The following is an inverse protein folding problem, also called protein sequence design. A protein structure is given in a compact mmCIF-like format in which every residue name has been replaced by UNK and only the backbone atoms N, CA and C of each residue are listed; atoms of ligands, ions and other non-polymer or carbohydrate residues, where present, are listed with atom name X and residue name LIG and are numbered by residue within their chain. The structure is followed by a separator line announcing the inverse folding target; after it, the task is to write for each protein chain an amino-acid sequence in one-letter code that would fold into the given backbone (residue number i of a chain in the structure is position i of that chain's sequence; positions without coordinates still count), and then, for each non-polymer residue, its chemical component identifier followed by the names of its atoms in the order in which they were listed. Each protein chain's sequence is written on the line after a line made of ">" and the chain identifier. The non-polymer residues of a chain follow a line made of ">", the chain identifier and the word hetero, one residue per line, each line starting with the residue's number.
data_IF_610192741731
#
_entry.id   IF_610192741731
#
_cell.length_a   1.000
_cell.length_b   1.000
_cell.length_c   1.000
_cell.angle_alpha   90.00
_cell.angle_beta   90.00
_cell.angle_gamma   90.00
#
_symmetry.space_group_name_H-M   'P 1'
#
loop_
_entity.id
_entity.type
_entity.pdbx_description
1 polymer ?
#
# COMPACT_ATOMS: atom_id res chain seq x y z
N UNK A 1 -22.10 -0.58 5.93
CA UNK A 1 -21.44 0.70 6.75
C UNK A 1 -21.94 0.67 7.91
N UNK A 2 -21.43 0.26 8.95
CA UNK A 2 -21.88 -0.09 10.40
C UNK A 2 -20.88 -0.30 11.58
N UNK A 3 -19.72 -0.15 11.28
CA UNK A 3 -18.11 -0.62 11.67
C UNK A 3 -18.02 0.51 13.08
N UNK A 4 -18.79 1.55 12.98
CA UNK A 4 -18.62 2.67 13.90
C UNK A 4 -19.74 2.68 15.21
N UNK A 5 -21.14 2.39 14.49
CA UNK A 5 -21.93 1.66 15.59
C UNK A 5 -21.24 0.52 16.54
N UNK A 6 -20.70 -0.65 15.56
CA UNK A 6 -20.72 -1.84 16.27
C UNK A 6 -19.38 -1.82 17.08
N UNK A 7 -18.71 -0.54 16.96
CA UNK A 7 -17.67 0.07 17.76
C UNK A 7 -17.96 0.57 19.12
N UNK A 8 -18.70 1.44 18.88
CA UNK A 8 -19.95 1.98 20.34
C UNK A 8 -20.79 1.13 21.04
N UNK A 9 -21.17 0.74 20.64
CA UNK A 9 -22.11 -0.67 20.60
C UNK A 9 -21.29 -1.36 21.76
N UNK A 10 -19.95 -2.48 21.46
CA UNK A 10 -18.52 -2.95 22.03
C UNK A 10 -18.55 -1.97 23.16
N UNK A 11 -17.76 -0.85 22.95
CA UNK A 11 -17.26 -0.05 23.77
C UNK A 11 -18.72 -0.19 25.07
N UNK A 12 -20.00 0.33 25.07
CA UNK A 12 -20.67 -0.11 25.92
C UNK A 12 -20.92 -0.57 26.99
N UNK A 13 -20.49 -1.88 25.85
CA UNK A 13 -20.79 -3.32 26.82
C UNK A 13 -19.52 -3.06 27.62
N UNK A 14 -18.49 -2.36 27.70
CA UNK A 14 -17.10 -2.88 28.45
C UNK A 14 -16.57 -3.94 27.69
N UNK A 15 -16.56 -4.28 26.22
CA UNK A 15 -15.03 -4.59 25.99
C UNK A 15 -14.13 -4.08 26.06
N UNK A 16 -12.87 -4.84 25.84
CA UNK A 16 -11.76 -4.50 25.98
C UNK A 16 -11.33 -3.57 24.47
N UNK A 17 -10.54 -2.72 24.47
CA UNK A 17 -10.67 -2.05 23.18
C UNK A 17 -9.35 -2.91 22.10
N UNK A 18 -8.45 -3.46 22.87
CA UNK A 18 -7.43 -4.74 21.88
C UNK A 18 -8.63 -5.43 21.37
N UNK A 19 -9.73 -6.36 21.96
CA UNK A 19 -10.30 -7.08 21.34
C UNK A 19 -11.14 -6.30 20.17
N UNK A 20 -11.99 -5.45 20.52
CA UNK A 20 -12.28 -4.71 19.37
C UNK A 20 -11.84 -4.19 18.18
N UNK A 21 -10.78 -3.57 18.26
CA UNK A 21 -9.65 -3.25 17.14
C UNK A 21 -9.39 -4.39 16.64
N UNK A 22 -8.98 -5.94 17.36
CA UNK A 22 -8.10 -7.35 16.93
C UNK A 22 -9.74 -7.59 16.01
N UNK A 23 -10.76 -7.24 16.41
CA UNK A 23 -11.94 -7.56 15.50
C UNK A 23 -12.08 -6.79 14.35
N UNK A 24 -11.65 -5.30 14.45
CA UNK A 24 -11.90 -4.23 13.02
C UNK A 24 -10.74 -4.49 12.34
N UNK A 25 -9.66 -5.40 12.62
CA UNK A 25 -8.41 -5.42 11.97
C UNK A 25 -8.79 -6.99 10.97
N UNK A 26 -9.06 -7.60 11.65
CA UNK A 26 -9.36 -9.31 11.56
C UNK A 26 -10.50 -9.06 10.48
N UNK A 27 -11.88 -8.25 10.41
CA UNK A 27 -12.53 -8.22 9.55
C UNK A 27 -11.61 -7.43 7.89
N UNK A 28 -11.07 -6.76 8.02
CA UNK A 28 -10.80 -5.80 7.12
C UNK A 28 -9.63 -6.79 6.31
N UNK A 29 -8.81 -7.57 7.25
CA UNK A 29 -7.84 -8.51 6.61
C UNK A 29 -8.95 -9.46 5.23
N UNK A 30 -9.77 -10.58 6.16
CA UNK A 30 -10.78 -11.11 5.80
C UNK A 30 -11.64 -10.38 3.87
N UNK A 31 -11.90 -9.07 4.10
CA UNK A 31 -12.25 -8.43 3.28
C UNK A 31 -11.26 -8.42 2.14
N UNK A 32 -9.66 -7.82 2.42
CA UNK A 32 -8.73 -7.77 1.36
C UNK A 32 -8.39 -9.39 1.22
N UNK A 33 -8.19 -9.99 1.61
CA UNK A 33 -7.51 -11.59 0.93
C UNK A 33 -8.49 -11.83 0.26
N UNK A 34 -9.66 -11.96 0.42
CA UNK A 34 -11.14 -12.64 -0.35
C UNK A 34 -10.86 -11.85 -1.76
N UNK A 35 -10.44 -10.39 -1.65
CA UNK A 35 -10.84 -9.80 -2.88
C UNK A 35 -8.99 -10.05 -3.47
N UNK A 36 -7.90 -10.28 -2.96
CA UNK A 36 -6.62 -10.33 -3.88
C UNK A 36 -6.40 -11.93 -4.55
N UNK A 37 -7.46 -12.75 -3.31
CA UNK A 37 -7.38 -14.06 -4.06
C UNK A 37 -8.89 -14.47 -5.55
N UNK A 38 -9.44 -13.38 -5.49
CA UNK A 38 -10.08 -13.41 -6.66
C UNK A 38 -9.19 -12.87 -8.33
N UNK A 39 -7.83 -12.35 -7.99
CA UNK A 39 -6.72 -11.99 -8.89
C UNK A 39 -6.00 -13.28 -9.28
N UNK A 40 -5.31 -13.87 -8.05
CA UNK A 40 -4.66 -14.64 -7.53
C UNK A 40 -3.52 -14.11 -6.84
N UNK A 41 -2.57 -14.53 -5.98
CA UNK A 41 -1.47 -14.59 -4.75
C UNK A 41 0.08 -15.79 -5.62
N UNK A 42 0.95 -14.43 -5.66
CA UNK A 42 1.93 -15.41 -5.96
C UNK A 42 2.69 -14.89 -4.88
N UNK A 43 3.98 -15.48 -5.09
CA UNK A 43 4.51 -15.48 -3.92
C UNK A 43 5.22 -14.03 -3.47
N UNK A 44 5.85 -13.44 -2.14
CA UNK A 44 6.41 -11.74 -2.40
C UNK A 44 5.75 -10.86 -2.57
N UNK A 45 4.61 -11.04 -1.55
CA UNK A 45 3.40 -9.87 -1.28
C UNK A 45 3.93 -8.72 -0.79
N UNK A 46 4.40 -7.34 -1.27
CA UNK A 46 4.29 -6.78 -0.68
C UNK A 46 3.07 -5.38 -0.56
N UNK A 47 3.23 -5.25 1.21
CA UNK A 47 2.02 -4.18 1.11
C UNK A 47 2.56 -2.96 1.54
N UNK A 48 1.78 -1.82 0.44
CA UNK A 48 2.36 -0.27 0.35
C UNK A 48 0.67 0.14 0.73
N UNK A 49 1.42 1.83 0.78
CA UNK A 49 0.14 2.72 1.42
C UNK A 49 0.73 3.19 3.09
N UNK A 50 -0.66 4.57 3.41
CA UNK A 50 -0.44 4.92 4.55
C UNK A 50 -0.84 3.56 5.91
N UNK A 51 -1.56 2.29 5.37
CA UNK A 51 -2.26 1.37 6.45
C UNK A 51 -1.22 0.28 6.58
N UNK A 52 0.10 0.49 5.37
CA UNK A 52 1.56 -0.51 5.72
C UNK A 52 2.04 -0.14 7.03
N UNK A 53 2.14 1.19 7.65
CA UNK A 53 2.40 1.48 8.92
C UNK A 53 1.82 1.15 10.46
N UNK A 54 1.00 -0.03 10.16
CA UNK A 54 -0.11 -0.38 11.49
C UNK A 54 0.18 -2.11 11.54
N UNK A 55 1.15 -2.29 12.64
CA UNK A 55 1.40 -3.35 12.95
C UNK A 55 0.63 -4.17 13.14
N UNK A 56 -1.05 -4.02 13.45
CA UNK A 56 -1.82 -4.82 13.77
C UNK A 56 -2.37 -5.26 12.28
N UNK A 57 -2.37 -4.08 11.68
CA UNK A 57 -3.15 -4.24 10.46
C UNK A 57 -2.03 -5.48 9.53
N UNK A 58 -1.21 -5.36 9.89
CA UNK A 58 0.34 -6.11 8.67
C UNK A 58 0.13 -7.56 9.33
N UNK A 59 -0.19 -7.41 11.22
CA UNK A 59 -0.15 -9.54 11.29
C UNK A 59 -1.52 -9.80 11.17
N UNK A 60 -2.75 -8.83 10.91
CA UNK A 60 -3.69 -9.29 10.53
C UNK A 60 -4.23 -9.94 8.94
N UNK A 61 -3.22 -9.20 8.19
CA UNK A 61 -2.72 -9.68 6.68
C UNK A 61 -2.17 -11.01 6.54
N UNK A 62 -1.15 -11.10 7.62
CA UNK A 62 -0.23 -12.07 7.51
C UNK A 62 -1.17 -13.70 7.57
N UNK A 63 -1.72 -12.95 8.74
CA UNK A 63 -2.75 -14.35 9.39
C UNK A 63 -3.43 -15.05 8.55
N UNK A 64 -4.14 -14.10 7.51
CA UNK A 64 -5.68 -14.37 6.89
C UNK A 64 -4.90 -14.84 5.23
N UNK A 65 -3.62 -14.38 5.52
CA UNK A 65 -2.83 -14.60 4.10
C UNK A 65 -2.15 -15.88 4.22
N UNK A 66 -1.79 -16.23 5.02
CA UNK A 66 -0.93 -17.36 5.63
C UNK A 66 0.64 -17.05 5.30
N UNK A 67 1.31 -16.32 4.56
CA UNK A 67 2.70 -16.00 4.52
C UNK A 67 3.11 -14.66 4.96
N UNK A 68 4.13 -14.11 4.85
CA UNK A 68 4.39 -12.78 5.42
C UNK A 68 4.65 -11.88 4.23
N UNK A 69 4.38 -10.53 5.34
CA UNK A 69 4.39 -9.49 4.02
C UNK A 69 5.60 -8.58 3.46
N UNK A 70 6.21 -8.43 2.45
CA UNK A 70 7.32 -7.42 2.37
C UNK A 70 6.59 -6.01 3.16
N UNK A 71 6.90 -5.43 3.77
CA UNK A 71 7.04 -3.89 4.34
C UNK A 71 7.88 -3.55 4.58
N UNK A 72 7.95 -2.55 3.35
CA UNK A 72 9.21 -1.49 4.09
C UNK A 72 8.85 -0.57 4.89
N UNK A 73 9.67 0.37 5.71
CA UNK A 73 9.20 1.22 6.16
C UNK A 73 8.61 2.59 5.58
N UNK A 74 8.95 2.62 4.54
CA UNK A 74 9.06 3.74 3.34
C UNK A 74 7.98 3.42 2.96
N UNK A 75 7.03 2.16 2.96
CA UNK A 75 6.04 1.48 2.21
C UNK A 75 4.60 2.45 1.83
N UNK A 76 4.48 3.82 2.64
CA UNK A 76 3.58 4.93 2.86
C UNK A 76 3.79 5.38 1.53
N UNK A 77 4.97 5.48 0.81
CA UNK A 77 5.63 6.56 0.04
C UNK A 77 5.58 6.00 -1.58
N UNK A 78 5.31 4.62 -1.64
CA UNK A 78 5.78 3.96 -3.40
C UNK A 78 4.89 4.71 -3.98
N UNK A 79 3.75 5.23 -3.75
CA UNK A 79 3.03 6.33 -5.01
C UNK A 79 3.82 7.16 -5.52
N UNK A 80 4.44 7.79 -4.79
CA UNK A 80 5.30 9.04 -5.10
C UNK A 80 6.73 8.54 -5.55
N UNK A 81 7.03 7.81 -5.04
CA UNK A 81 8.11 7.10 -5.71
C UNK A 81 8.11 6.36 -7.09
N UNK A 82 7.14 5.83 -7.81
CA UNK A 82 6.09 5.55 -8.50
C UNK A 82 6.17 6.48 -9.79
N UNK A 83 5.51 7.78 -9.47
CA UNK A 83 5.39 8.69 -10.17
C UNK A 83 6.69 9.49 -10.42
N UNK A 84 7.68 9.51 -9.48
CA UNK A 84 9.28 10.26 -9.72
C UNK A 84 10.19 9.32 -10.55
N UNK A 85 10.14 8.27 -10.64
CA UNK A 85 10.03 7.09 -11.64
C UNK A 85 9.75 7.62 -12.80
N UNK A 86 8.24 7.76 -13.27
CA UNK A 86 8.08 8.16 -14.71
C UNK A 86 7.91 9.48 -15.03
N UNK A 87 8.71 10.52 -13.98
CA UNK A 87 8.83 11.69 -14.74
C UNK A 87 10.46 11.83 -15.21
N UNK A 88 10.98 10.97 -14.18
CA UNK A 88 12.79 10.61 -14.83
C UNK A 88 12.56 9.88 -15.84
N UNK A 89 11.63 8.51 -15.91
CA UNK A 89 12.02 8.17 -17.80
C UNK A 89 11.45 8.94 -18.35
N UNK A 90 10.37 9.69 -18.17
CA UNK A 90 10.27 10.75 -19.48
C UNK A 90 11.28 12.42 -19.70
N UNK A 91 12.14 12.31 -18.43
CA UNK A 91 13.05 14.02 -19.01
C UNK A 91 14.48 12.75 -19.65
N UNK A 92 14.28 11.38 -19.24
CA UNK A 92 15.29 10.87 -19.99
C UNK A 92 15.66 10.50 -21.47
N UNK A 93 14.06 9.96 -21.66
CA UNK A 93 13.64 9.82 -23.28
C UNK A 93 13.88 11.37 -23.82
N UNK A 94 13.24 12.20 -23.16
CA UNK A 94 13.21 13.56 -23.84
C UNK A 94 14.87 14.48 -24.19
N UNK A 95 15.45 14.25 -23.44
CA UNK A 95 17.23 14.63 -23.36
C UNK A 95 17.80 13.72 -24.17
N UNK A 96 17.33 12.67 -24.90
CA UNK A 96 17.95 11.52 -26.03
C UNK A 96 17.54 12.20 -27.12
N UNK A 97 16.12 12.89 -27.44
CA UNK A 97 15.62 13.27 -28.70
C UNK A 97 16.03 14.78 -28.65
N UNK A 98 16.70 15.85 -28.15
CA UNK A 98 17.56 17.11 -28.02
C UNK A 98 18.07 16.74 -29.55
N UNK A 99 18.18 16.95 -30.56
CA UNK A 99 19.20 17.42 -31.77
C UNK A 99 20.36 18.38 -30.59
N UNK A 100 21.69 18.01 -31.85
CA UNK A 100 22.72 18.59 -31.32
C UNK A 100 22.27 19.96 -32.77
N UNK A 101 21.35 21.14 -32.08
CA UNK A 101 21.51 22.39 -32.63
C UNK A 101 22.57 23.25 -31.70
N UNK A 102 23.17 23.73 -32.02
CA UNK A 102 23.71 24.40 -33.29
C UNK A 102 25.56 24.87 -33.36
N UNK A 103 26.11 23.83 -34.37
CA UNK A 103 27.63 24.31 -34.25
C UNK A 103 27.62 26.13 -34.53
N UNK A 104 28.14 27.07 -34.27
CA UNK A 104 28.08 28.60 -34.98
C UNK A 104 28.50 28.61 -36.08
N UNK A 105 27.47 29.18 -37.06
CA UNK A 105 27.66 29.29 -38.64
C UNK A 105 28.89 30.07 -38.80
N UNK A 106 29.90 29.46 -39.52
CA UNK A 106 31.52 30.05 -39.68
C UNK A 106 30.73 30.77 -41.41
N UNK A 107 31.31 32.00 -41.73
CA UNK A 107 31.39 32.83 -42.65
C UNK A 107 30.36 33.37 -43.07
#
# INVERSE_FOLDING_TARGET
>A
VFVESDIMSYLAQGKKIEDILGGVHSAIAARTISLVRRVGIEPEVTFTGGVSRNPGMVKALEEKLGTKLNVSPDSHFVGALGASLFALERALKGAERRPQESAPAQA
#
